data_IF_725445861116
#
_entry.id   IF_725445861116
#
_cell.length_a   1.000
_cell.length_b   1.000
_cell.length_c   1.000
_cell.angle_alpha   90.00
_cell.angle_beta   90.00
_cell.angle_gamma   90.00
#
_symmetry.space_group_name_H-M   'P 1'
#
loop_
_entity.id
_entity.type
_entity.pdbx_description
1 polymer ?
#
# COMPACT_ATOMS: atom_id res chain seq x y z
N UNK A 1 11.03 15.68 20.20
CA UNK A 1 9.87 15.49 20.32
C UNK A 1 9.64 14.68 19.10
N UNK A 2 9.55 13.38 18.45
CA UNK A 2 9.06 12.93 17.01
C UNK A 2 8.05 13.72 15.92
N UNK A 3 8.61 13.86 15.03
CA UNK A 3 8.44 14.81 13.87
C UNK A 3 7.61 13.89 13.19
N UNK A 4 6.05 14.60 12.95
CA UNK A 4 5.31 14.17 11.78
C UNK A 4 6.06 14.82 10.35
N UNK A 5 5.95 14.06 9.30
CA UNK A 5 6.34 14.21 8.10
C UNK A 5 5.25 13.92 7.19
N UNK A 6 5.22 13.86 5.77
CA UNK A 6 4.56 13.56 4.94
C UNK A 6 5.26 12.49 4.09
N UNK A 7 4.37 11.27 4.11
CA UNK A 7 4.71 10.32 3.45
C UNK A 7 3.99 9.96 2.58
N UNK A 8 4.53 10.23 1.01
CA UNK A 8 3.93 9.97 -0.08
C UNK A 8 3.99 8.95 -0.69
N UNK A 9 2.50 8.48 -1.22
CA UNK A 9 2.21 7.02 -2.16
C UNK A 9 1.47 7.56 -3.15
N UNK A 10 1.55 6.61 -4.11
CA UNK A 10 0.55 6.80 -5.46
C UNK A 10 0.31 5.49 -6.43
N UNK A 11 -0.49 5.34 -6.36
CA UNK A 11 -1.75 4.19 -7.39
C UNK A 11 -1.88 4.68 -8.39
N UNK A 12 -0.81 4.06 -9.32
CA UNK A 12 -1.34 4.45 -11.16
C UNK A 12 -2.39 3.83 -11.70
N UNK A 13 -3.31 4.38 -12.03
CA UNK A 13 -4.38 4.28 -12.60
C UNK A 13 -5.26 5.31 -13.57
N UNK A 14 -5.17 5.69 -14.51
CA UNK A 14 -6.07 6.76 -15.68
C UNK A 14 -7.65 6.06 -15.07
N UNK A 15 -8.47 7.69 -14.86
CA UNK A 15 -10.12 7.57 -14.89
C UNK A 15 -10.73 7.05 -13.66
N UNK A 16 -10.41 7.03 -12.74
CA UNK A 16 -10.61 7.26 -11.59
C UNK A 16 -10.90 8.34 -11.67
N UNK A 17 -12.38 8.73 -11.02
CA UNK A 17 -12.50 10.18 -10.44
C UNK A 17 -13.00 10.27 -9.01
N UNK A 18 -12.86 9.81 -8.30
CA UNK A 18 -12.82 9.50 -7.08
C UNK A 18 -12.06 8.18 -6.17
N UNK A 19 -11.62 8.95 -5.00
CA UNK A 19 -11.24 7.81 -4.61
C UNK A 19 -11.02 8.39 -2.70
N UNK A 20 -10.85 7.31 -1.93
CA UNK A 20 -10.99 7.90 -0.58
C UNK A 20 -10.61 6.65 0.08
N UNK A 21 -9.63 6.66 1.32
CA UNK A 21 -9.13 5.45 1.89
C UNK A 21 -9.25 5.99 3.38
N UNK A 22 -10.29 4.80 4.13
CA UNK A 22 -10.23 5.37 5.24
C UNK A 22 -9.77 4.09 6.08
N UNK A 23 -9.09 4.99 7.18
CA UNK A 23 -8.63 3.95 7.53
C UNK A 23 -9.02 3.38 9.01
N UNK A 24 -9.03 2.29 9.32
CA UNK A 24 -9.96 1.28 10.06
C UNK A 24 -9.11 1.08 11.28
N UNK A 25 -7.51 1.23 11.54
CA UNK A 25 -6.72 0.80 12.56
C UNK A 25 -5.37 0.88 11.96
N UNK A 26 -4.43 1.32 12.97
CA UNK A 26 -3.13 1.21 12.66
C UNK A 26 -1.88 1.20 13.62
N UNK A 27 -0.60 0.61 12.89
CA UNK A 27 0.39 0.27 14.03
C UNK A 27 1.26 1.72 14.02
N UNK A 28 1.87 1.49 14.99
CA UNK A 28 3.11 2.55 14.47
C UNK A 28 4.16 2.73 15.88
N UNK A 29 5.21 3.24 15.64
CA UNK A 29 6.03 2.99 16.89
C UNK A 29 5.88 3.76 18.00
N UNK A 30 5.69 3.33 19.09
CA UNK A 30 5.81 4.35 20.33
C UNK A 30 6.56 5.22 20.83
N UNK A 31 6.12 6.47 21.05
CA UNK A 31 5.98 7.88 20.78
C UNK A 31 6.39 8.50 19.39
N UNK A 32 6.25 7.97 18.30
CA UNK A 32 5.91 8.96 17.18
C UNK A 32 4.58 9.08 16.98
N UNK A 33 4.16 9.98 15.97
CA UNK A 33 2.83 10.53 15.90
C UNK A 33 2.34 10.14 14.93
N UNK A 34 0.78 9.65 14.33
CA UNK A 34 0.08 9.33 13.47
C UNK A 34 -1.23 10.48 13.18
N UNK A 35 -1.60 11.25 12.44
CA UNK A 35 -2.65 12.50 11.89
C UNK A 35 -3.19 11.56 10.81
N UNK A 36 -3.95 10.15 10.57
CA UNK A 36 -4.15 9.88 9.12
C UNK A 36 -3.64 10.06 8.18
N UNK A 37 -4.44 9.86 7.42
CA UNK A 37 -3.98 9.76 6.03
C UNK A 37 -4.98 10.96 5.28
N UNK A 38 -4.14 11.71 4.07
CA UNK A 38 -5.30 12.39 2.92
C UNK A 38 -5.10 11.51 1.92
N UNK A 39 -6.15 11.45 1.17
CA UNK A 39 -6.14 10.44 -0.59
C UNK A 39 -6.73 11.56 -1.09
N UNK A 40 -7.02 11.67 -2.40
CA UNK A 40 -7.36 12.06 -3.36
C UNK A 40 -7.12 11.43 -4.55
N UNK A 41 -8.05 11.17 -5.73
CA UNK A 41 -7.95 10.83 -7.20
C UNK A 41 -7.11 12.14 -8.00
N UNK A 42 -6.19 11.66 -8.62
CA UNK A 42 -5.48 12.46 -9.70
C UNK A 42 -5.48 12.01 -10.93
N UNK A 43 -5.25 12.85 -11.99
CA UNK A 43 -5.46 12.58 -13.61
C UNK A 43 -4.58 11.29 -13.83
N UNK A 44 -3.54 10.63 -12.91
CA UNK A 44 -2.82 9.61 -13.24
C UNK A 44 -3.08 8.07 -12.12
N UNK A 45 -4.11 8.86 -11.15
CA UNK A 45 -4.30 7.43 -10.33
C UNK A 45 -5.15 8.00 -9.18
N UNK A 46 -4.53 7.98 -7.85
CA UNK A 46 -5.02 8.07 -6.22
C UNK A 46 -3.52 8.57 -5.73
N UNK A 47 -3.22 9.48 -5.20
CA UNK A 47 -2.03 9.77 -4.04
C UNK A 47 -2.52 9.74 -2.96
N UNK A 48 -1.82 9.70 -1.93
CA UNK A 48 -1.64 9.39 -0.21
C UNK A 48 -0.90 10.05 0.22
N UNK A 49 -1.19 11.10 1.45
CA UNK A 49 -0.44 12.10 1.96
C UNK A 49 -0.21 11.44 3.43
N UNK A 50 0.02 9.86 4.23
CA UNK A 50 0.59 9.64 5.31
C UNK A 50 1.12 10.47 6.58
N UNK A 51 0.15 11.06 7.44
CA UNK A 51 1.17 12.22 8.34
C UNK A 51 1.56 11.50 9.27
N UNK A 52 2.68 10.59 9.32
CA UNK A 52 3.02 10.16 10.46
C UNK A 52 4.99 9.75 10.75
N UNK A 53 5.42 9.57 11.53
CA UNK A 53 6.26 9.48 12.01
C UNK A 53 6.98 7.90 11.23
N UNK A 54 8.48 8.46 11.12
CA UNK A 54 9.46 7.25 10.70
C UNK A 54 10.63 6.81 11.38
N UNK A 55 10.31 5.64 12.55
CA UNK A 55 11.04 5.72 13.55
C UNK A 55 10.18 4.26 12.80
N UNK A 56 11.47 2.67 12.96
CA UNK A 56 11.39 1.49 12.15
C UNK A 56 10.94 0.29 12.99
N UNK A 57 10.17 -0.44 13.89
CA UNK A 57 10.06 -1.63 14.78
C UNK A 57 9.62 -2.60 13.69
N UNK A 58 10.26 -3.55 14.66
CA UNK A 58 9.66 -5.19 14.08
C UNK A 58 8.34 -5.57 14.53
N UNK A 59 7.81 -4.66 15.36
CA UNK A 59 6.22 -5.02 15.70
C UNK A 59 5.76 -4.28 15.10
N UNK A 60 5.50 -3.38 14.12
CA UNK A 60 4.52 -3.29 13.12
C UNK A 60 4.55 -3.74 11.97
N UNK A 61 5.88 -4.70 11.56
CA UNK A 61 6.35 -5.19 10.70
C UNK A 61 5.42 -7.05 11.03
N UNK A 62 5.67 -7.42 12.46
CA UNK A 62 4.80 -8.60 12.81
C UNK A 62 3.36 -8.07 12.81
N UNK A 63 2.76 -6.89 13.28
CA UNK A 63 1.12 -6.48 13.58
C UNK A 63 0.91 -6.20 11.68
N UNK A 64 1.89 -6.24 10.70
CA UNK A 64 0.83 -6.16 9.05
C UNK A 64 1.00 -7.51 8.90
N UNK A 65 2.13 -8.39 8.72
CA UNK A 65 1.84 -9.98 8.47
C UNK A 65 0.78 -10.80 9.07
N UNK A 66 0.24 -10.24 10.67
CA UNK A 66 -0.62 -11.05 11.44
C UNK A 66 -1.94 -10.36 10.78
N UNK A 67 -2.38 -9.30 10.55
CA UNK A 67 -3.46 -8.51 9.91
C UNK A 67 -3.44 -9.06 8.53
N UNK A 68 -2.78 -9.42 7.81
CA UNK A 68 -2.46 -10.01 6.54
C UNK A 68 -3.12 -11.37 6.38
N UNK A 69 -3.01 -12.31 7.55
CA UNK A 69 -3.53 -13.16 8.01
C UNK A 69 -3.39 -14.55 7.13
N UNK A 70 -2.26 -15.16 6.82
CA UNK A 70 -2.09 -15.68 5.69
C UNK A 70 -2.29 -15.30 3.65
N UNK A 71 -2.54 -14.39 3.94
CA UNK A 71 -2.35 -13.81 2.34
C UNK A 71 -1.25 -13.23 2.15
N UNK A 72 -1.05 -12.27 1.05
CA UNK A 72 0.08 -11.80 0.40
C UNK A 72 0.42 -10.66 0.42
N UNK A 73 2.23 -10.34 -0.09
CA UNK A 73 2.79 -8.45 -0.13
C UNK A 73 3.47 -8.46 -0.79
N UNK A 74 3.37 -7.25 -1.47
CA UNK A 74 4.80 -6.52 -2.36
C UNK A 74 5.12 -5.24 -1.86
N UNK A 75 5.87 -4.78 -2.35
CA UNK A 75 6.99 -3.56 -1.75
C UNK A 75 7.89 -2.28 -3.56
N UNK A 76 8.14 -1.81 -3.02
CA UNK A 76 8.73 -0.55 -4.16
C UNK A 76 9.85 -0.92 -4.21
N UNK A 77 10.51 -1.43 -3.36
CA UNK A 77 12.43 -1.31 -3.19
C UNK A 77 12.89 -2.58 -2.23
N UNK A 78 11.64 -3.63 -2.64
CA UNK A 78 12.08 -4.90 -1.56
C UNK A 78 11.38 -6.12 -2.70
N UNK A 79 11.87 -7.25 -2.34
CA UNK A 79 11.78 -8.58 -2.90
C UNK A 79 11.43 -9.18 -2.41
N UNK A 80 11.43 -9.39 -1.02
CA UNK A 80 10.89 -10.26 0.16
C UNK A 80 10.03 -10.70 0.42
N UNK A 81 9.07 -11.12 0.68
CA UNK A 81 7.85 -12.29 0.86
C UNK A 81 7.05 -10.94 2.07
N UNK A 82 7.76 -10.72 2.71
CA UNK A 82 7.39 -9.89 3.87
C UNK A 82 8.34 -8.45 4.79
N UNK A 83 8.26 -7.74 5.27
CA UNK A 83 9.14 -6.67 5.58
C UNK A 83 10.19 -7.34 7.16
N UNK A 84 11.01 -6.95 7.22
CA UNK A 84 11.22 -7.30 8.94
C UNK A 84 10.75 -6.22 9.58
N UNK A 85 11.13 -4.51 9.39
CA UNK A 85 10.73 -3.66 10.27
C UNK A 85 9.98 -2.73 9.23
N UNK A 86 8.70 -2.23 10.47
CA UNK A 86 8.06 -0.86 9.43
C UNK A 86 8.48 0.16 9.93
N UNK A 87 8.43 1.64 9.90
CA UNK A 87 7.96 2.57 10.25
C UNK A 87 6.47 2.91 10.57
N UNK A 88 5.48 2.29 10.28
CA UNK A 88 4.09 2.57 10.02
C UNK A 88 3.27 1.23 9.31
N UNK A 89 2.12 0.99 10.07
CA UNK A 89 1.34 0.25 8.69
C UNK A 89 -0.39 0.78 9.42
N UNK A 90 -1.01 1.05 8.43
CA UNK A 90 -2.49 1.08 8.02
C UNK A 90 -3.30 0.34 7.57
N UNK A 91 -4.14 -0.44 8.37
CA UNK A 91 -5.31 -1.24 7.53
C UNK A 91 -6.78 -0.01 7.31
N UNK A 92 -6.67 -0.70 6.13
CA UNK A 92 -8.09 0.89 5.54
C UNK A 92 -9.00 0.10 4.51
N UNK A 93 -9.95 0.43 4.01
CA UNK A 93 -10.85 0.28 2.73
C UNK A 93 -10.79 1.29 1.94
N UNK A 94 -9.97 0.88 0.47
CA UNK A 94 -9.97 1.88 -0.27
C UNK A 94 -11.22 1.67 -1.19
N UNK A 95 -11.91 2.98 -1.29
CA UNK A 95 -13.30 3.05 -2.55
C UNK A 95 -12.51 3.80 -3.28
N UNK A 96 -13.20 3.46 -4.78
CA UNK A 96 -12.91 4.63 -5.93
C UNK A 96 -13.48 4.18 -6.40
N UNK A 97 -14.05 5.32 -7.13
CA UNK A 97 -15.29 5.26 -8.37
C UNK A 97 -14.52 5.66 -10.03
N UNK A 98 -14.57 4.56 -10.53
CA UNK A 98 -14.09 4.29 -12.18
C UNK A 98 -15.25 3.85 -12.93
N UNK A 99 -15.54 4.91 -14.30
CA UNK A 99 -16.22 4.92 -15.19
C UNK A 99 -17.96 5.03 -14.61
N UNK A 100 -17.99 5.61 -13.73
CA UNK A 100 -19.34 6.03 -12.91
C UNK A 100 -19.79 4.80 -11.93
N UNK A 101 -18.67 3.82 -11.88
CA UNK A 101 -18.87 2.91 -10.85
C UNK A 101 -17.88 2.99 -9.73
N UNK A 102 -19.12 2.25 -8.53
CA UNK A 102 -18.12 1.88 -7.17
C UNK A 102 -17.24 1.12 -6.50
N UNK A 103 -16.03 0.91 -6.13
CA UNK A 103 -15.23 -0.25 -6.47
C UNK A 103 -14.78 0.09 -5.01
N UNK A 104 -14.66 -1.27 -3.59
CA UNK A 104 -13.47 -1.23 -2.67
C UNK A 104 -13.50 -2.20 -2.32
N UNK A 105 -12.10 -1.78 -2.19
CA UNK A 105 -10.87 -2.55 -1.89
C UNK A 105 -10.75 -2.64 -0.03
N UNK A 106 -11.47 -3.54 0.74
CA UNK A 106 -11.61 -3.94 2.28
C UNK A 106 -10.39 -4.37 2.72
N UNK A 107 -10.11 -4.02 3.74
CA UNK A 107 -9.05 -4.61 4.28
C UNK A 107 -7.45 -4.50 4.09
N UNK A 108 -7.24 -3.50 3.23
CA UNK A 108 -6.01 -3.22 2.56
C UNK A 108 -5.14 -2.69 3.76
N UNK A 109 -3.97 -3.60 3.77
CA UNK A 109 -3.00 -2.87 4.49
C UNK A 109 -1.99 -2.02 3.71
N UNK A 110 -1.47 -0.86 3.84
CA UNK A 110 -0.43 -0.57 3.54
C UNK A 110 0.82 0.11 4.68
N UNK A 111 1.91 0.41 4.49
CA UNK A 111 3.06 0.25 5.20
C UNK A 111 4.05 1.28 4.45
N UNK A 112 5.07 1.67 5.37
CA UNK A 112 5.93 2.25 5.00
C UNK A 112 6.97 1.63 5.89
N UNK A 113 8.07 1.18 5.04
CA UNK A 113 9.71 0.68 6.04
C UNK A 113 10.33 1.35 5.43
N UNK A 114 11.81 1.11 5.31
CA UNK A 114 13.19 2.01 4.79
C UNK A 114 13.29 0.12 3.92
N UNK A 115 14.41 0.90 2.45
CA UNK A 115 15.18 -0.42 2.04
C UNK A 115 16.64 -0.36 2.33
N UNK A 116 17.35 -1.24 2.12
CA UNK A 116 18.99 -1.46 2.25
C UNK A 116 19.84 -0.45 1.97
N UNK A 117 19.35 0.83 1.51
CA UNK A 117 19.82 2.23 0.30
C UNK A 117 19.09 3.65 1.39
N UNK A 118 17.98 3.31 2.77
CA UNK A 118 17.52 3.66 3.33
C UNK A 118 16.81 5.06 2.36
N UNK A 119 16.08 4.40 1.37
CA UNK A 119 15.21 4.97 0.59
C UNK A 119 13.95 4.43 1.28
N UNK A 120 12.85 5.30 1.29
CA UNK A 120 11.14 4.85 1.49
C UNK A 120 10.70 3.68 0.42
N UNK A 121 10.28 2.32 1.57
CA UNK A 121 10.10 1.19 0.88
C UNK A 121 8.08 1.27 1.37
N UNK A 122 7.24 1.28 -0.03
CA UNK A 122 6.28 1.09 0.39
C UNK A 122 5.66 -0.57 0.18
N UNK A 123 4.80 -0.71 0.97
CA UNK A 123 4.53 -2.37 1.44
C UNK A 123 2.95 -2.05 1.54
N UNK A 124 2.34 -3.03 0.27
CA UNK A 124 0.91 -3.02 0.00
C UNK A 124 0.32 -4.78 0.56
N UNK A 125 -0.35 -5.15 1.11
CA UNK A 125 -0.82 -6.61 1.62
C UNK A 125 -2.26 -6.62 1.77
N UNK A 126 -3.01 -7.68 1.19
CA UNK A 126 -4.77 -8.11 1.55
C UNK A 126 -4.58 -9.83 2.12
N UNK A 127 -5.20 -9.72 3.32
CA UNK A 127 -5.54 -11.02 3.91
C UNK A 127 -6.10 -12.03 2.49
N UNK A 128 -7.28 -11.28 1.28
CA UNK A 128 -7.53 -12.00 0.51
C UNK A 128 -6.62 -11.84 -0.66
N UNK A 129 -5.42 -11.10 -0.70
CA UNK A 129 -4.15 -11.02 -1.82
C UNK A 129 -3.61 -12.01 -2.24
N UNK A 130 -3.71 -12.55 -3.30
CA UNK A 130 -2.57 -13.75 -3.76
C UNK A 130 -1.43 -12.96 -4.40
N UNK A 131 -0.11 -13.06 -4.36
CA UNK A 131 1.06 -12.43 -4.82
C UNK A 131 1.29 -13.46 -6.28
N UNK A 132 1.25 -12.68 -7.90
CA UNK A 132 1.40 -13.64 -8.93
C UNK A 132 3.20 -13.66 -8.75
N UNK A 133 3.65 -14.36 -8.45
CA UNK A 133 5.50 -15.04 -8.94
C UNK A 133 5.59 -15.07 -10.43
N UNK A 134 6.31 -14.20 -11.47
CA UNK A 134 6.37 -13.81 -12.53
C UNK A 134 8.25 -14.54 -12.55
N UNK A 135 8.14 -15.15 -13.29
CA UNK A 135 9.64 -15.68 -13.72
C UNK A 135 10.47 -13.97 -14.08
N UNK A 136 10.57 -13.07 -13.40
CA UNK A 136 11.32 -11.82 -13.33
C UNK A 136 11.42 -11.41 -12.07
N UNK A 137 12.86 -11.22 -11.37
CA UNK A 137 13.13 -11.16 -10.23
C UNK A 137 13.12 -9.28 -9.80
N UNK A 138 12.79 -8.47 -10.67
CA UNK A 138 12.53 -7.68 -10.68
C UNK A 138 10.75 -6.63 -10.65
N UNK A 139 9.75 -7.39 -10.33
CA UNK A 139 8.70 -7.03 -11.02
C UNK A 139 7.63 -8.32 -9.95
N UNK A 140 6.93 -7.24 -9.31
CA UNK A 140 6.02 -7.72 -8.41
C UNK A 140 4.63 -7.45 -8.91
N UNK A 141 3.73 -8.20 -8.42
CA UNK A 141 1.92 -8.21 -8.72
C UNK A 141 1.57 -8.94 -7.37
N UNK A 142 0.51 -8.26 -7.49
CA UNK A 142 -0.44 -8.27 -5.89
C UNK A 142 -2.06 -8.35 -6.11
N UNK A 143 -2.88 -9.23 -6.29
CA UNK A 143 -4.31 -9.36 -6.63
C UNK A 143 -4.93 -9.20 -5.73
N UNK A 144 -5.78 -8.32 -5.29
CA UNK A 144 -6.41 -8.08 -4.42
C UNK A 144 -8.25 -8.32 -5.05
N UNK A 145 -9.06 -8.15 -4.03
CA UNK A 145 -10.26 -8.34 -4.64
C UNK A 145 -11.02 -6.81 -4.32
N UNK A 146 -12.10 -6.08 -5.27
CA UNK A 146 -12.54 -5.53 -4.70
C UNK A 146 -14.33 -5.88 -5.47
N UNK A 147 -15.06 -5.20 -4.47
CA UNK A 147 -16.46 -5.29 -4.91
C UNK A 147 -16.87 -5.51 -6.19
N UNK A 148 -18.12 -5.93 -6.84
CA UNK A 148 -18.13 -5.99 -7.55
C UNK A 148 -17.73 -7.28 -8.99
N UNK A 149 -17.61 -8.22 -8.20
CA UNK A 149 -16.35 -8.83 -8.99
C UNK A 149 -15.26 -8.20 -10.11
N UNK A 150 -14.74 -7.97 -9.31
CA UNK A 150 -13.15 -6.98 -9.70
C UNK A 150 -11.98 -7.38 -8.86
N UNK A 151 -11.29 -7.85 -9.35
CA UNK A 151 -9.91 -7.57 -8.63
C UNK A 151 -9.10 -6.30 -9.24
N UNK A 152 -8.33 -5.65 -8.03
CA UNK A 152 -7.27 -4.92 -8.32
C UNK A 152 -6.02 -5.88 -8.60
N UNK A 153 -5.56 -5.38 -9.58
CA UNK A 153 -3.94 -5.59 -9.79
C UNK A 153 -2.84 -4.90 -9.78
N UNK A 154 -2.18 -4.84 -8.42
CA UNK A 154 -1.40 -3.92 -7.92
C UNK A 154 0.18 -4.58 -8.71
N UNK A 155 0.78 -3.81 -9.38
CA UNK A 155 2.34 -3.84 -9.79
C UNK A 155 3.15 -2.61 -9.76
N UNK A 156 4.51 -3.69 -9.39
CA UNK A 156 5.68 -2.73 -9.18
C UNK A 156 6.70 -3.82 -10.34
N UNK A 157 7.38 -2.24 -10.52
CA UNK A 157 8.43 -2.50 -11.31
C UNK A 157 9.49 -1.62 -10.94
N UNK A 158 11.26 -2.30 -10.05
CA UNK A 158 11.90 -1.17 -9.92
C UNK A 158 12.67 -0.99 -11.05
N UNK A 159 12.14 0.31 -11.15
CA UNK A 159 12.75 1.03 -12.10
C UNK A 159 13.29 2.55 -11.45
N UNK A 160 14.56 2.78 -11.76
CA UNK A 160 15.42 3.76 -11.41
C UNK A 160 14.42 5.26 -11.05
N UNK A 161 14.24 5.79 -10.05
CA UNK A 161 13.83 6.70 -9.57
C UNK A 161 11.79 6.57 -9.47
N UNK A 162 11.52 5.27 -9.59
CA UNK A 162 10.20 4.76 -9.36
C UNK A 162 10.00 4.13 -7.42
N UNK A 163 10.26 5.03 -6.31
CA UNK A 163 10.39 4.22 -4.90
C UNK A 163 8.84 3.94 -4.28
N UNK A 164 8.09 5.32 -4.36
CA UNK A 164 6.62 6.17 -4.12
C UNK A 164 5.21 5.09 -4.58
N UNK A 165 5.34 4.66 -6.34
CA UNK A 165 4.29 4.35 -6.61
C UNK A 165 3.94 2.63 -7.00
N UNK A 166 3.11 2.44 -7.34
CA UNK A 166 2.17 1.22 -7.94
C UNK A 166 1.77 1.31 -9.29
N UNK A 167 1.98 0.66 -10.34
CA UNK A 167 0.33 0.76 -11.24
C UNK A 167 -0.76 -0.32 -10.25
N UNK A 168 -2.26 0.02 -10.88
CA UNK A 168 -2.99 -0.51 -11.06
C UNK A 168 -3.78 -1.25 -11.68
N UNK A 169 -4.60 -1.92 -12.01
CA UNK A 169 -5.18 -2.29 -13.23
C UNK A 169 -6.62 -3.09 -12.50
N UNK A 170 -7.96 -2.87 -12.80
CA UNK A 170 -9.35 -3.23 -12.41
C UNK A 170 -9.66 -4.25 -13.36
N UNK A 171 -9.42 -5.78 -13.41
CA UNK A 171 -9.53 -6.95 -14.54
C UNK A 171 -11.12 -7.48 -13.61
N UNK A 172 -11.84 -8.29 -14.12
CA UNK A 172 -13.23 -8.65 -14.07
C UNK A 172 -12.51 -10.12 -14.19
N UNK A 173 -13.33 -10.88 -13.01
CA UNK A 173 -13.07 -12.44 -12.65
C UNK A 173 -14.58 -12.93 -13.08
#
# INVERSE_FOLDING_TARGET
MATERDNQLSFKKTGITRADYQVLDHSITSGQPFDGVKTQAVSDGIDFDFYAGRKASKSNAEWFRNRANGGAAIATEDFDSWPSELNFVTLGNLTITLDGKIYVAENLLIAQGHSSRDRNNWWIASAKGERVVANNPIYQMLLVPFTGWKVGKFEFQAVIGQVSNFSMELITV
#
